data_IF_828300814502
#
_entry.id   IF_828300814502
#
_cell.length_a   1.000
_cell.length_b   1.000
_cell.length_c   1.000
_cell.angle_alpha   90.00
_cell.angle_beta   90.00
_cell.angle_gamma   90.00
#
_symmetry.space_group_name_H-M   'P 1'
#
loop_
_entity.id
_entity.type
_entity.pdbx_description
1 polymer ?
#
# COMPACT_ATOMS: atom_id res chain seq x y z
N UNK A 1 -11.55 27.56 2.49
CA UNK A 1 -10.45 26.31 2.59
C UNK A 1 -9.42 27.09 1.85
N UNK A 2 -8.36 27.64 2.18
CA UNK A 2 -7.42 28.46 1.75
C UNK A 2 -6.49 27.72 0.49
N UNK A 3 -5.59 28.04 -0.32
CA UNK A 3 -4.82 27.58 -0.45
C UNK A 3 -4.13 26.74 -0.17
N UNK A 4 -3.05 27.37 0.67
CA UNK A 4 -2.31 26.03 1.38
C UNK A 4 -3.21 24.86 1.72
N UNK A 5 -4.10 25.24 2.66
CA UNK A 5 -5.30 24.01 2.91
C UNK A 5 -5.19 22.95 2.18
N UNK A 6 -5.94 23.95 0.84
CA UNK A 6 -5.87 22.62 -0.05
C UNK A 6 -5.02 22.18 -0.87
N UNK A 7 -3.56 22.56 -0.76
CA UNK A 7 -2.23 21.99 -0.51
C UNK A 7 -1.84 20.51 -0.50
N UNK A 8 -2.02 21.37 1.05
CA UNK A 8 -1.77 20.15 2.07
C UNK A 8 -2.56 18.76 1.98
N UNK A 9 -4.17 19.16 1.75
CA UNK A 9 -4.87 17.74 1.60
C UNK A 9 -4.64 17.06 0.38
N UNK A 10 -4.04 17.80 -0.66
CA UNK A 10 -3.96 16.90 -1.93
C UNK A 10 -2.79 16.07 -1.60
N UNK A 11 -1.32 16.59 -0.72
CA UNK A 11 -0.34 15.69 -0.33
C UNK A 11 -0.35 14.91 0.35
N UNK A 12 -1.49 14.43 1.33
CA UNK A 12 -2.16 13.45 2.23
C UNK A 12 -2.70 12.78 1.44
N UNK A 13 -3.85 13.09 0.29
CA UNK A 13 -4.40 11.98 -0.47
C UNK A 13 -3.16 11.70 -1.71
N UNK A 14 -2.13 12.11 -2.20
CA UNK A 14 -1.21 11.51 -2.49
C UNK A 14 -0.74 10.09 -2.19
N UNK A 15 -0.57 10.35 -0.79
CA UNK A 15 0.25 9.66 0.31
C UNK A 15 -1.02 8.18 0.34
N UNK A 16 -2.19 8.37 0.47
CA UNK A 16 -3.04 7.15 0.31
C UNK A 16 -3.13 6.92 -0.74
N UNK A 17 -3.26 7.24 -1.96
CA UNK A 17 -4.20 7.21 -3.24
C UNK A 17 -2.14 6.01 -3.64
N UNK A 18 -1.16 5.97 -2.68
CA UNK A 18 0.21 5.62 -3.30
C UNK A 18 -0.21 4.21 -2.90
N UNK A 19 -1.02 3.90 -1.55
CA UNK A 19 -1.29 2.59 -0.84
C UNK A 19 -3.03 1.68 -1.95
N UNK A 20 -3.16 2.83 -2.17
CA UNK A 20 -5.01 2.07 -3.03
C UNK A 20 -5.13 1.66 -3.95
N UNK A 21 -4.85 0.68 -4.02
CA UNK A 21 -3.93 -0.50 -5.01
C UNK A 21 -4.16 -2.00 -4.65
N UNK A 22 -4.50 -3.18 -4.85
CA UNK A 22 -4.32 -4.42 -4.42
C UNK A 22 -2.77 -5.05 -4.63
N UNK A 23 -2.37 -4.19 -5.75
CA UNK A 23 -0.79 -4.76 -5.44
C UNK A 23 0.15 -4.09 -4.94
N UNK A 24 -0.03 -2.70 -4.85
CA UNK A 24 0.51 -2.13 -3.51
C UNK A 24 0.15 -2.56 -2.11
N UNK A 25 -0.96 -3.13 -1.51
CA UNK A 25 -1.18 -3.26 -0.70
C UNK A 25 -0.36 -4.64 -0.22
N UNK A 26 -0.27 -5.53 -1.04
CA UNK A 26 0.31 -6.30 -1.32
C UNK A 26 2.23 -6.25 -1.31
N UNK A 27 2.10 -4.99 -1.89
CA UNK A 27 3.66 -4.82 -1.31
C UNK A 27 3.81 -4.39 0.15
N UNK A 28 3.27 -3.74 0.50
CA UNK A 28 3.27 -3.07 1.48
C UNK A 28 3.12 -4.11 3.09
N UNK A 29 2.60 -5.04 2.57
CA UNK A 29 2.53 -6.09 3.87
C UNK A 29 3.56 -7.01 3.66
N UNK A 30 4.19 -7.11 2.47
CA UNK A 30 5.39 -8.26 2.13
C UNK A 30 6.56 -7.45 2.58
N UNK A 31 6.33 -5.97 2.61
CA UNK A 31 7.62 -5.89 3.01
C UNK A 31 8.07 -4.80 4.76
N UNK A 32 6.65 -5.24 5.10
CA UNK A 32 6.04 -5.07 6.89
C UNK A 32 7.81 -5.39 7.73
N UNK A 33 8.14 -7.19 7.07
CA UNK A 33 8.86 -7.86 7.91
C UNK A 33 10.55 -7.59 7.65
N UNK A 34 10.54 -6.57 6.41
CA UNK A 34 11.62 -5.68 6.45
C UNK A 34 12.38 -5.67 5.04
N UNK A 35 13.54 -5.24 4.65
CA UNK A 35 13.24 -4.82 3.18
C UNK A 35 13.20 -6.54 2.20
N UNK A 36 13.11 -5.83 1.04
CA UNK A 36 13.10 -7.08 0.07
C UNK A 36 13.87 -6.69 -1.29
N UNK A 37 14.16 -7.82 -2.02
CA UNK A 37 14.47 -6.98 -3.55
C UNK A 37 13.37 -7.41 -4.65
N UNK A 38 13.50 -6.21 -5.73
CA UNK A 38 12.32 -6.06 -6.84
C UNK A 38 12.04 -7.61 -7.14
N UNK A 39 13.01 -8.62 -7.35
CA UNK A 39 12.72 -9.64 -7.52
C UNK A 39 11.52 -10.69 -6.46
N UNK A 40 11.77 -10.85 -5.31
CA UNK A 40 10.98 -10.95 -4.40
C UNK A 40 9.90 -10.79 -4.36
N UNK A 41 9.45 -9.39 -4.58
CA UNK A 41 8.45 -8.54 -4.69
C UNK A 41 7.43 -9.02 -6.00
N UNK A 42 8.07 -9.54 -7.19
CA UNK A 42 7.42 -9.65 -8.19
C UNK A 42 7.20 -10.92 -8.07
N UNK A 43 7.79 -12.30 -7.45
CA UNK A 43 7.09 -13.26 -7.55
C UNK A 43 6.05 -13.52 -6.53
N UNK A 44 6.35 -12.50 -5.14
CA UNK A 44 5.16 -12.48 -4.48
C UNK A 44 3.86 -12.32 -4.72
N UNK A 45 3.67 -10.87 -5.15
CA UNK A 45 2.67 -10.26 -6.06
C UNK A 45 2.17 -11.07 -7.24
N UNK A 46 2.80 -12.01 -7.27
CA UNK A 46 2.57 -12.85 -9.25
C UNK A 46 2.29 -11.78 -9.85
N UNK A 47 2.89 -10.94 -10.20
CA UNK A 47 2.55 -9.67 -11.30
C UNK A 47 3.57 -9.72 -12.21
N UNK A 48 3.96 -9.15 -13.33
CA UNK A 48 4.65 -9.05 -14.74
C UNK A 48 5.68 -7.65 -13.74
N UNK A 49 6.53 -7.55 -13.96
CA UNK A 49 7.92 -6.71 -13.32
C UNK A 49 7.97 -5.65 -13.54
N UNK A 50 7.41 -5.17 -14.59
CA UNK A 50 7.48 -3.82 -15.60
C UNK A 50 5.94 -3.46 -14.92
N UNK A 51 4.80 -3.83 -14.28
CA UNK A 51 3.51 -3.53 -14.12
C UNK A 51 4.28 -3.27 -12.43
N UNK A 52 4.65 -3.96 -11.44
CA UNK A 52 5.50 -4.33 -10.48
C UNK A 52 6.14 -2.92 -10.12
N UNK A 53 7.72 -2.45 -11.30
CA UNK A 53 7.98 -1.63 -11.24
C UNK A 53 7.43 -0.36 -11.73
N UNK A 54 6.24 -0.07 -12.05
CA UNK A 54 5.29 1.02 -12.04
C UNK A 54 4.38 1.58 -10.76
N UNK A 55 4.62 0.40 -10.00
CA UNK A 55 3.61 0.40 -8.86
C UNK A 55 4.48 0.84 -7.84
N UNK A 56 5.82 0.63 -8.01
CA UNK A 56 6.72 0.91 -7.16
C UNK A 56 7.33 2.47 -7.33
N UNK A 57 7.47 2.59 -8.28
CA UNK A 57 7.29 4.32 -8.68
C UNK A 57 6.44 5.14 -7.98
N UNK A 58 5.31 4.58 -8.14
CA UNK A 58 4.23 5.35 -7.33
C UNK A 58 4.74 5.58 -5.88
N UNK A 59 4.79 4.68 -5.70
CA UNK A 59 5.17 4.12 -4.07
C UNK A 59 6.19 4.94 -3.63
N UNK A 60 7.33 5.40 -4.66
CA UNK A 60 8.49 5.96 -4.38
C UNK A 60 8.77 7.46 -3.98
N UNK A 61 7.84 7.82 -5.40
CA UNK A 61 7.62 9.16 -5.27
C UNK A 61 6.58 9.96 -4.04
N UNK A 62 5.53 9.09 -3.56
CA UNK A 62 4.65 9.56 -2.84
C UNK A 62 4.88 9.20 -1.42
N UNK A 63 6.41 8.79 -1.11
CA UNK A 63 7.60 8.31 -0.11
C UNK A 63 7.04 7.45 0.95
N UNK A 64 6.26 6.78 0.58
CA UNK A 64 5.51 4.94 0.88
C UNK A 64 6.57 4.09 1.32
N UNK A 65 7.60 4.09 0.13
CA UNK A 65 8.55 3.49 0.06
C UNK A 65 10.09 4.40 -0.51
N UNK A 66 11.41 3.33 0.29
CA UNK A 66 12.33 3.85 -0.38
C UNK A 66 13.34 2.43 -0.97
N UNK A 67 14.29 3.06 -1.67
CA UNK A 67 15.23 1.89 -2.05
C UNK A 67 16.48 2.17 -2.28
N UNK A 68 17.22 1.08 -2.18
CA UNK A 68 18.58 1.46 -2.36
C UNK A 68 18.82 0.00 -3.32
N UNK A 69 20.63 0.51 -3.86
CA UNK A 69 20.94 -0.42 -4.57
C UNK A 69 22.30 -1.16 -3.68
N UNK A 70 21.93 -2.87 -4.36
CA UNK A 70 23.21 -3.67 -3.28
C UNK A 70 23.07 -4.61 -4.14
N UNK A 71 24.53 -4.01 -4.85
CA UNK A 71 24.89 -5.14 -6.12
C UNK A 71 24.60 -4.63 -6.79
N UNK A 72 23.77 -5.78 -7.64
CA UNK A 72 22.93 -5.85 -8.88
C UNK A 72 21.63 -5.73 -8.39
N UNK A 73 20.94 -6.01 -6.93
CA UNK A 73 19.88 -5.70 -6.75
C UNK A 73 19.49 -4.76 -6.42
N UNK A 74 17.90 -4.49 -6.88
CA UNK A 74 17.26 -3.20 -5.64
C UNK A 74 16.81 -3.72 -5.12
N UNK A 75 16.68 -2.94 -3.78
CA UNK A 75 16.18 -3.21 -2.58
C UNK A 75 14.96 -2.10 -2.31
N UNK A 76 13.98 -2.63 -1.52
CA UNK A 76 12.86 -1.49 -1.48
C UNK A 76 12.23 -2.18 0.38
N UNK A 77 12.14 -0.91 0.93
CA UNK A 77 11.48 -1.21 2.29
C UNK A 77 10.38 0.11 2.46
N UNK A 78 10.02 0.26 3.79
CA UNK A 78 8.80 0.66 3.72
C UNK A 78 9.41 2.26 4.65
N UNK A 79 9.42 3.10 4.24
CA UNK A 79 9.76 4.93 4.59
C UNK A 79 8.53 4.99 5.72
N UNK A 80 7.53 5.06 5.57
CA UNK A 80 6.39 5.58 6.19
C UNK A 80 5.68 3.72 7.23
N UNK A 81 6.60 3.27 8.26
CA UNK A 81 5.78 2.57 8.62
C UNK A 81 4.97 2.49 9.73
N UNK A 82 4.61 3.73 9.95
CA UNK A 82 2.98 4.48 10.23
C UNK A 82 1.69 3.86 9.51
N UNK A 83 1.94 3.68 8.39
CA UNK A 83 1.17 3.25 7.17
C UNK A 83 0.25 2.14 7.46
N UNK A 84 1.13 1.33 8.12
CA UNK A 84 0.78 -0.03 8.14
C UNK A 84 -0.21 -0.18 9.43
N UNK A 85 -0.27 0.70 10.16
CA UNK A 85 -1.51 0.90 11.37
C UNK A 85 -2.43 1.11 11.09
N UNK A 86 -2.24 2.36 9.84
CA UNK A 86 -3.97 3.19 8.72
C UNK A 86 -4.55 2.07 8.29
N UNK A 87 -3.66 1.09 7.63
CA UNK A 87 -4.35 -0.19 7.33
C UNK A 87 -4.79 -0.85 7.90
N UNK A 88 -4.31 -1.22 9.25
CA UNK A 88 -4.98 -2.12 9.78
C UNK A 88 -6.74 -1.50 10.47
N UNK A 89 -6.59 -0.10 10.40
CA UNK A 89 -7.89 0.23 10.96
C UNK A 89 -8.92 -0.06 9.71
N UNK A 90 -8.45 0.47 8.38
CA UNK A 90 -9.09 -0.25 7.04
C UNK A 90 -9.44 -1.84 7.34
N UNK A 91 -8.27 -2.49 7.36
CA UNK A 91 -9.09 -3.67 7.60
C UNK A 91 -10.00 -4.09 8.71
N UNK A 92 -10.07 -3.84 9.74
CA UNK A 92 -10.82 -3.24 10.66
C UNK A 92 -12.02 -2.95 9.95
N UNK A 93 -12.35 -1.91 9.24
CA UNK A 93 -13.62 -1.39 8.73
C UNK A 93 -14.17 -2.50 7.78
N UNK A 94 -13.34 -3.19 7.02
CA UNK A 94 -14.00 -4.02 6.28
C UNK A 94 -14.59 -5.28 6.71
N UNK A 95 -13.99 -5.60 7.91
CA UNK A 95 -14.08 -6.51 8.92
C UNK A 95 -15.94 -6.55 9.35
N UNK A 96 -16.01 -5.31 9.83
CA UNK A 96 -17.31 -4.52 10.07
C UNK A 96 -18.43 -4.62 8.86
N UNK A 97 -17.57 -4.41 8.19
CA UNK A 97 -18.49 -4.22 6.44
C UNK A 97 -19.20 -5.58 6.31
N UNK A 98 -18.16 -6.67 6.51
CA UNK A 98 -18.65 -8.57 6.33
C UNK A 98 -19.60 -8.54 6.92
N UNK A 99 -19.02 -8.25 8.09
CA UNK A 99 -20.15 -9.13 9.38
C UNK A 99 -21.63 -8.50 9.22
N UNK A 100 -21.42 -6.92 8.81
CA UNK A 100 -23.22 -6.64 8.13
C UNK A 100 -23.33 -7.42 7.02
N UNK A 101 -22.87 -7.27 6.51
CA UNK A 101 -23.41 -8.19 5.06
C UNK A 101 -23.84 -9.45 5.14
N UNK A 102 -23.11 -10.27 6.01
CA UNK A 102 -23.52 -11.33 6.30
C UNK A 102 -24.72 -11.88 7.17
N UNK A 103 -24.86 -10.72 8.48
CA UNK A 103 -26.20 -10.66 9.16
C UNK A 103 -27.64 -10.33 8.06
N UNK A 104 -27.63 -9.28 7.13
CA UNK A 104 -28.17 -8.61 6.62
C UNK A 104 -28.35 -10.20 5.47
N UNK A 105 -28.13 -11.03 4.87
CA UNK A 105 -27.85 -12.08 4.44
C UNK A 105 -28.50 -13.44 5.52
N UNK A 106 -28.75 -13.46 6.31
CA UNK A 106 -29.47 -14.30 7.54
C UNK A 106 -30.44 -13.87 7.64
N UNK A 107 -30.77 -12.39 7.73
CA UNK A 107 -31.96 -11.61 7.92
C UNK A 107 -32.94 -12.52 6.66
N UNK A 108 -32.36 -12.31 5.71
CA UNK A 108 -33.38 -11.95 4.13
C UNK A 108 -33.60 -13.91 4.21
N UNK A 109 -32.76 -14.65 4.62
CA UNK A 109 -33.27 -15.90 4.43
C UNK A 109 -34.02 -16.62 6.10
#
# INVERSE_FOLDING_TARGET
>A
MNADTKKFYKLKAEIIQAAAHPIRLAIIEFLVDGEQCVCDIVEHVEAQRSNVSRHLSVMLKAGVVESRKDGLKMMYSLKTPCIVKFLGCVEEALKERMKSQATLLRKLC
#
